data_IF_507231578669
#
_entry.id   IF_507231578669
#
_cell.length_a   1.000
_cell.length_b   1.000
_cell.length_c   1.000
_cell.angle_alpha   90.00
_cell.angle_beta   90.00
_cell.angle_gamma   90.00
#
_symmetry.space_group_name_H-M   'P 1'
#
loop_
_entity.id
_entity.type
_entity.pdbx_description
1 polymer ?
#
# COMPACT_ATOMS: atom_id res chain seq x y z
N UNK A 1 -16.13 3.63 -3.21
CA UNK A 1 -14.93 4.22 -2.95
C UNK A 1 -14.16 3.52 -3.47
N UNK A 2 -12.96 4.21 -4.04
CA UNK A 2 -11.80 2.48 -4.24
C UNK A 2 -10.58 3.11 -3.34
N UNK A 3 -9.90 2.05 -3.01
CA UNK A 3 -8.93 1.79 -1.81
C UNK A 3 -7.62 1.36 -2.36
N UNK A 4 -6.80 2.10 -2.78
CA UNK A 4 -5.18 1.40 -3.25
C UNK A 4 -4.12 0.99 -1.88
N UNK A 5 -3.80 -0.42 -2.22
CA UNK A 5 -2.97 -0.59 -0.90
C UNK A 5 -1.46 -0.80 -1.91
N UNK A 6 -0.64 -0.35 -1.25
CA UNK A 6 0.75 -1.26 -1.65
C UNK A 6 1.76 -1.54 -0.66
N UNK A 7 2.26 -2.70 -0.69
CA UNK A 7 3.06 -3.43 0.02
C UNK A 7 4.09 -4.04 -0.65
N UNK A 8 4.98 -3.78 -0.45
CA UNK A 8 6.39 -3.75 -1.01
C UNK A 8 7.75 -4.12 -0.27
N UNK A 9 6.98 -4.35 1.43
CA UNK A 9 8.05 -4.64 1.95
C UNK A 9 8.64 -6.44 2.14
N UNK A 10 8.28 -7.44 1.55
CA UNK A 10 8.98 -8.83 1.44
C UNK A 10 9.28 -9.05 0.11
N UNK A 11 9.52 -10.36 -0.22
CA UNK A 11 10.17 -10.60 -1.12
C UNK A 11 9.02 -10.48 -2.41
N UNK A 12 7.67 -10.04 -2.32
CA UNK A 12 6.91 -9.63 -3.42
C UNK A 12 6.45 -8.77 -3.10
N UNK A 13 6.15 -7.89 -4.22
CA UNK A 13 5.46 -6.43 -4.07
C UNK A 13 3.65 -6.70 -4.40
N UNK A 14 3.28 -6.12 -3.49
CA UNK A 14 1.58 -6.74 -3.69
C UNK A 14 1.14 -5.09 -3.77
N UNK A 15 0.34 -5.41 -4.84
CA UNK A 15 -0.56 -3.95 -5.14
C UNK A 15 -2.36 -4.30 -5.46
N UNK A 16 -2.87 -3.86 -4.61
CA UNK A 16 -3.73 -4.03 -4.16
C UNK A 16 -5.11 -3.09 -4.88
N UNK A 17 -6.31 -3.51 -5.34
CA UNK A 17 -7.27 -1.96 -5.11
C UNK A 17 -8.63 -3.22 -4.73
N UNK A 18 -9.06 -2.19 -3.71
CA UNK A 18 -10.43 -2.88 -3.26
C UNK A 18 -11.28 -2.05 -3.94
N UNK A 19 -12.26 -2.47 -4.73
CA UNK A 19 -13.53 -1.50 -5.17
C UNK A 19 -14.89 -2.26 -4.56
N UNK A 20 -15.09 -1.24 -3.86
CA UNK A 20 -16.41 -2.01 -3.15
C UNK A 20 -16.11 -3.65 -2.58
N UNK A 21 -16.90 -4.63 -2.98
CA UNK A 21 -16.83 -6.10 -2.81
C UNK A 21 -15.48 -6.34 -3.69
N UNK A 22 -15.28 -5.93 -5.09
CA UNK A 22 -14.27 -6.94 -5.63
C UNK A 22 -12.90 -5.98 -5.60
N UNK A 23 -11.83 -7.51 -5.07
CA UNK A 23 -10.80 -6.67 -4.95
C UNK A 23 -9.79 -7.48 -5.74
N UNK A 24 -8.78 -6.74 -6.72
CA UNK A 24 -7.66 -7.22 -7.93
C UNK A 24 -6.41 -6.51 -7.42
N UNK A 25 -5.51 -7.86 -7.20
CA UNK A 25 -4.12 -7.81 -6.65
C UNK A 25 -3.30 -8.45 -8.10
N UNK A 26 -2.32 -7.40 -8.13
CA UNK A 26 -1.27 -7.87 -8.73
C UNK A 26 0.11 -8.19 -8.24
N UNK A 27 0.51 -9.28 -8.62
CA UNK A 27 2.06 -9.37 -7.74
C UNK A 27 2.88 -9.38 -8.73
N UNK A 28 4.37 -8.83 -8.11
CA UNK A 28 5.31 -8.55 -8.59
C UNK A 28 6.78 -9.47 -7.74
N UNK A 29 7.79 -9.84 -8.45
CA UNK A 29 8.99 -9.76 -7.93
C UNK A 29 9.40 -8.56 -6.88
N UNK A 30 10.24 -8.67 -6.46
CA UNK A 30 10.55 -7.53 -5.18
C UNK A 30 12.37 -7.39 -5.93
N UNK A 31 12.44 -6.50 -6.75
CA UNK A 31 13.52 -6.41 -7.33
C UNK A 31 13.72 -4.77 -7.35
N UNK A 32 14.94 -4.39 -7.91
CA UNK A 32 15.24 -3.32 -8.22
C UNK A 32 14.37 -2.89 -9.50
N UNK A 33 14.32 -3.66 -10.82
CA UNK A 33 13.67 -3.74 -11.83
C UNK A 33 12.38 -2.96 -11.57
N UNK A 34 11.67 -3.46 -10.63
CA UNK A 34 10.13 -3.28 -10.35
C UNK A 34 10.31 -2.07 -9.44
N UNK A 35 11.16 -1.92 -8.50
CA UNK A 35 10.95 -0.89 -8.22
C UNK A 35 10.72 0.08 -9.32
N UNK A 36 12.10 0.46 -10.14
CA UNK A 36 11.97 1.19 -10.85
C UNK A 36 11.03 1.53 -11.53
N UNK A 37 10.25 0.50 -11.78
CA UNK A 37 8.69 0.78 -12.68
C UNK A 37 7.21 0.53 -11.75
N UNK A 38 7.53 1.06 -10.34
CA UNK A 38 6.41 1.12 -9.51
C UNK A 38 4.68 1.87 -9.75
N UNK A 39 5.16 2.95 -10.73
CA UNK A 39 4.39 3.72 -11.02
C UNK A 39 3.97 2.82 -12.20
N UNK A 40 4.26 2.49 -13.25
CA UNK A 40 3.91 1.76 -14.41
C UNK A 40 2.78 0.52 -13.81
N UNK A 41 3.54 0.09 -12.76
CA UNK A 41 2.96 -1.12 -12.44
C UNK A 41 1.62 -0.78 -11.91
N UNK A 42 1.35 -0.12 -11.32
CA UNK A 42 0.05 0.31 -10.66
C UNK A 42 -0.52 0.97 -11.71
N UNK A 43 -0.48 1.83 -12.63
CA UNK A 43 -1.06 1.93 -13.78
C UNK A 43 -1.72 0.86 -14.64
N UNK A 44 -0.82 -0.49 -14.69
CA UNK A 44 -1.01 -1.15 -15.45
C UNK A 44 -2.22 -2.52 -14.40
N UNK A 45 -2.52 -2.06 -13.33
CA UNK A 45 -3.61 -2.67 -12.58
C UNK A 45 -4.69 -1.84 -12.76
N UNK A 46 -4.51 -0.91 -12.53
CA UNK A 46 -5.60 0.43 -12.90
C UNK A 46 -6.28 0.48 -13.92
N UNK A 47 -5.73 0.31 -15.44
CA UNK A 47 -5.82 0.00 -16.82
C UNK A 47 -6.68 -1.44 -17.06
N UNK A 48 -5.99 -2.24 -16.53
CA UNK A 48 -7.20 -3.50 -16.17
C UNK A 48 -8.45 -3.77 -15.98
N UNK A 49 -8.38 -3.19 -15.01
CA UNK A 49 -9.80 -2.72 -14.36
C UNK A 49 -10.80 -1.38 -14.61
N UNK A 50 -9.95 -0.96 -15.52
CA UNK A 50 -11.29 0.74 -15.94
C UNK A 50 -11.19 1.34 -14.81
N UNK A 51 -9.76 1.87 -13.94
CA UNK A 51 -9.67 2.47 -12.68
C UNK A 51 -8.74 3.19 -12.97
N UNK A 52 -9.21 4.99 -12.91
CA UNK A 52 -8.61 5.76 -12.67
C UNK A 52 -7.83 6.41 -11.36
N UNK A 53 -6.55 7.31 -11.24
CA UNK A 53 -6.29 8.02 -10.12
C UNK A 53 -7.13 8.90 -9.30
N UNK A 54 -8.10 9.71 -10.05
CA UNK A 54 -9.23 10.68 -9.64
C UNK A 54 -10.23 9.72 -9.02
N UNK A 55 -10.33 8.30 -9.19
CA UNK A 55 -11.20 7.53 -8.20
C UNK A 55 -10.91 6.74 -7.53
N UNK A 56 -9.61 7.05 -6.65
CA UNK A 56 -8.90 5.98 -5.58
C UNK A 56 -9.42 7.63 -4.59
N UNK A 57 -9.75 6.83 -3.49
CA UNK A 57 -10.06 7.70 -2.24
C UNK A 57 -9.23 7.72 -1.13
N UNK A 58 -8.66 6.77 -1.01
CA UNK A 58 -7.58 6.50 0.10
C UNK A 58 -6.37 5.64 -0.46
N UNK A 59 -4.93 5.83 0.22
CA UNK A 59 -4.08 4.99 -0.69
C UNK A 59 -3.31 4.60 0.96
N UNK A 60 -3.22 3.12 1.03
CA UNK A 60 -2.44 2.52 2.12
C UNK A 60 -1.18 1.77 2.06
N UNK A 61 -0.04 2.40 2.70
CA UNK A 61 1.50 1.70 2.06
C UNK A 61 1.40 1.09 3.28
N UNK A 62 2.83 0.01 3.00
CA UNK A 62 3.37 -0.57 4.33
C UNK A 62 4.62 0.30 4.42
N UNK A 63 4.84 0.70 5.52
CA UNK A 63 6.18 1.42 6.02
C UNK A 63 7.13 0.65 6.93
N UNK A 64 6.61 -0.64 6.78
CA UNK A 64 8.23 -2.05 7.08
C UNK A 64 8.03 -2.39 8.58
N UNK A 65 8.26 -2.95 8.90
CA UNK A 65 10.12 -3.53 8.45
C UNK A 65 10.07 -4.63 7.49
N UNK A 66 11.25 -4.17 6.80
CA UNK A 66 11.59 -4.75 5.80
C UNK A 66 12.28 -4.64 4.96
N UNK A 67 12.22 -4.94 3.01
CA UNK A 67 12.85 -4.63 2.39
C UNK A 67 12.99 -2.41 2.42
N UNK A 68 14.47 -2.39 2.27
CA UNK A 68 14.92 -0.70 2.21
C UNK A 68 14.42 -0.12 0.83
N UNK A 69 14.54 -0.85 -0.05
CA UNK A 69 14.49 -0.04 -1.66
C UNK A 69 12.65 -0.49 -1.65
N UNK A 70 12.13 -1.29 -1.65
CA UNK A 70 10.89 -0.99 -1.71
C UNK A 70 9.80 -0.65 -0.91
N UNK A 71 10.27 -0.37 0.69
CA UNK A 71 9.60 0.41 1.18
C UNK A 71 9.63 1.89 1.11
N UNK A 72 11.08 2.63 0.43
CA UNK A 72 11.65 3.64 0.33
C UNK A 72 10.62 3.95 -1.04
N UNK A 73 10.65 3.13 -1.78
CA UNK A 73 10.34 3.55 -3.27
C UNK A 73 8.68 3.55 -3.33
N UNK A 74 8.11 2.63 -2.31
CA UNK A 74 6.14 2.72 -2.45
C UNK A 74 6.03 4.02 -1.51
N UNK A 75 6.42 4.49 -0.95
CA UNK A 75 6.47 5.85 0.51
C UNK A 75 7.14 7.11 -0.60
N UNK A 76 7.93 6.60 -1.39
CA UNK A 76 7.96 8.19 -2.47
C UNK A 76 6.69 8.28 -3.31
N UNK A 77 6.55 7.38 -3.67
CA UNK A 77 4.97 7.14 -4.47
C UNK A 77 4.02 7.83 -4.34
N UNK A 78 3.81 7.35 -2.84
CA UNK A 78 2.46 7.70 -2.24
C UNK A 78 2.58 9.38 -1.82
N UNK A 79 3.67 9.42 -1.46
CA UNK A 79 3.47 10.91 -0.80
C UNK A 79 3.60 12.04 -2.23
N UNK A 80 3.99 11.70 -3.41
CA UNK A 80 4.02 12.33 -4.65
C UNK A 80 2.79 12.18 -5.16
N UNK A 81 1.56 11.14 -4.73
CA UNK A 81 0.18 10.98 -5.16
C UNK A 81 -0.73 11.85 -4.34
N UNK A 82 -0.10 12.10 -3.06
CA UNK A 82 -0.66 13.00 -2.03
C UNK A 82 -1.04 14.08 -2.34
N UNK A 83 0.84 14.83 -2.80
CA UNK A 83 0.93 16.14 -3.24
C UNK A 83 0.14 16.48 -4.31
N UNK A 84 0.04 15.65 -5.43
CA UNK A 84 -0.51 16.32 -6.87
C UNK A 84 -1.74 15.89 -6.87
N UNK A 85 -2.86 15.12 -6.20
CA UNK A 85 -3.71 14.32 -6.16
C UNK A 85 -4.74 14.59 -5.18
N UNK A 86 -3.88 15.53 -3.72
CA UNK A 86 -5.07 15.58 -2.93
C UNK A 86 -5.21 13.96 -1.92
N UNK A 87 -4.96 12.81 -2.19
CA UNK A 87 -5.65 12.10 -1.83
C UNK A 87 -4.39 11.38 -0.30
N UNK A 88 -5.65 11.28 0.11
CA UNK A 88 -4.92 10.68 1.43
C UNK A 88 -4.40 9.50 2.04
N UNK A 89 -3.33 9.60 2.73
CA UNK A 89 -3.00 7.77 2.52
C UNK A 89 -2.87 7.69 4.09
N UNK A 90 -2.57 6.31 4.57
CA UNK A 90 -2.08 5.68 5.65
C UNK A 90 -0.98 4.62 5.61
N UNK A 91 -0.13 4.91 6.08
CA UNK A 91 1.06 4.18 6.61
C UNK A 91 1.05 3.38 7.67
N UNK A 92 0.93 2.16 7.70
CA UNK A 92 0.95 1.17 8.71
C UNK A 92 2.16 0.29 8.64
N UNK A 93 2.41 -0.41 9.51
CA UNK A 93 3.11 -1.74 9.51
C UNK A 93 2.42 -2.99 10.91
N UNK A 94 2.85 -3.85 10.27
CA UNK A 94 1.84 -5.23 11.03
C UNK A 94 2.18 -5.14 12.51
N UNK A 95 3.42 -4.67 13.00
CA UNK A 95 3.56 -4.28 13.92
C UNK A 95 2.49 -3.24 14.98
N UNK A 96 1.66 -2.78 14.33
CA UNK A 96 1.21 -2.00 14.49
C UNK A 96 -0.55 -2.38 15.33
N UNK A 97 -0.44 -3.38 14.93
CA UNK A 97 -1.55 -4.40 15.03
C UNK A 97 -1.07 -5.43 16.26
N UNK A 98 -1.00 -5.23 17.38
CA UNK A 98 -0.59 -6.27 18.24
C UNK A 98 -1.29 -6.61 19.05
N UNK A 99 -2.74 -5.99 19.05
CA UNK A 99 -3.69 -7.12 19.58
C UNK A 99 -4.59 -8.19 18.83
N UNK A 100 -4.12 -8.34 17.20
CA UNK A 100 -4.66 -9.18 16.32
C UNK A 100 -4.21 -10.40 16.73
N UNK A 101 -4.72 -11.71 16.68
CA UNK A 101 -4.37 -12.86 17.08
C UNK A 101 -3.95 -13.55 15.27
N UNK A 102 -4.36 -13.02 14.61
CA UNK A 102 -4.10 -13.94 13.06
C UNK A 102 -3.09 -12.74 12.31
N UNK A 103 -2.01 -11.98 12.81
CA UNK A 103 -1.56 -10.83 11.32
C UNK A 103 -1.08 -11.58 10.17
N UNK A 104 -0.64 -12.76 10.45
CA UNK A 104 -0.22 -13.71 9.50
C UNK A 104 -1.25 -14.05 8.33
N UNK A 105 -2.48 -14.02 8.77
CA UNK A 105 -3.53 -14.38 7.76
C UNK A 105 -4.88 -13.14 7.46
N UNK A 106 -4.25 -11.84 7.72
CA UNK A 106 -4.67 -10.21 7.44
C UNK A 106 -5.27 -10.46 6.02
N UNK A 107 -6.45 -10.77 5.71
CA UNK A 107 -6.73 -9.97 4.23
C UNK A 107 -7.00 -8.28 3.76
N UNK A 108 -6.54 -8.43 2.91
CA UNK A 108 -6.34 -7.31 2.37
C UNK A 108 -7.73 -6.08 2.62
N UNK A 109 -8.99 -6.64 2.20
CA UNK A 109 -10.40 -5.96 2.83
C UNK A 109 -10.50 -5.67 4.25
N UNK A 110 -9.66 -6.14 5.03
CA UNK A 110 -9.50 -6.20 7.26
C UNK A 110 -8.69 -4.79 7.35
N UNK A 111 -8.25 -4.52 5.93
CA UNK A 111 -6.48 -3.32 6.16
C UNK A 111 -6.89 -2.31 6.83
N UNK A 112 -8.06 -1.45 6.40
CA UNK A 112 -8.78 -0.16 6.29
C UNK A 112 -9.51 -0.35 7.70
N UNK A 113 -9.82 -1.43 8.08
CA UNK A 113 -10.79 -1.54 9.39
C UNK A 113 -9.90 -1.47 10.51
N UNK A 114 -8.37 -2.04 10.19
CA UNK A 114 -7.24 -2.47 11.23
C UNK A 114 -6.87 -0.74 11.12
N UNK A 115 -6.33 -0.87 10.78
CA UNK A 115 -5.61 0.85 10.74
C UNK A 115 -6.61 2.33 11.43
N UNK A 116 -8.13 2.06 11.17
CA UNK A 116 -9.02 2.59 11.85
C UNK A 116 -9.06 2.32 13.32
N UNK A 117 -9.05 0.84 13.59
CA UNK A 117 -8.71 0.56 14.79
C UNK A 117 -7.98 1.00 15.85
N UNK A 118 -6.78 1.02 15.25
CA UNK A 118 -5.15 1.00 15.78
C UNK A 118 -5.19 2.40 15.60
N UNK A 119 -5.77 3.56 15.15
CA UNK A 119 -5.51 4.64 14.85
C UNK A 119 -4.07 5.38 14.62
N UNK A 120 -4.48 4.66 13.37
CA UNK A 120 -3.30 4.82 12.33
C UNK A 120 -3.58 6.22 11.68
N UNK A 121 -2.48 7.43 11.96
CA UNK A 121 -3.29 8.92 11.23
C UNK A 121 -2.61 8.95 10.22
N UNK A 122 -3.84 9.86 9.04
CA UNK A 122 -3.58 10.12 7.85
C UNK A 122 -1.99 10.89 7.52
N UNK A 123 -2.05 10.64 6.48
CA UNK A 123 -0.67 11.61 5.83
C UNK A 123 0.48 11.82 6.93
N UNK A 124 0.89 10.59 7.61
CA UNK A 124 1.91 10.77 8.54
C UNK A 124 3.33 9.29 7.91
N UNK A 125 3.93 9.47 7.80
CA UNK A 125 4.92 8.43 7.74
C UNK A 125 6.02 8.40 8.70
N UNK A 126 6.54 7.06 9.50
CA UNK A 126 7.62 7.01 9.90
C UNK A 126 8.30 5.77 9.18
N UNK A 127 9.09 5.18 8.22
CA UNK A 127 9.66 4.21 8.01
C UNK A 127 10.66 3.10 8.83
N UNK A 128 10.23 1.94 8.87
CA UNK A 128 10.76 1.15 9.97
C UNK A 128 11.81 0.26 8.61
N UNK A 129 13.37 0.40 8.94
CA UNK A 129 14.09 -0.13 8.38
C UNK A 129 15.11 -1.37 8.59
N UNK A 130 14.98 -2.36 8.39
CA UNK A 130 15.86 -3.70 8.95
C UNK A 130 17.41 -2.94 8.38
N UNK A 131 18.03 -2.84 8.92
CA UNK A 131 19.49 -2.80 8.87
C UNK A 131 20.31 -2.33 7.86
#
# INVERSE_FOLDING_TARGET
>A
MKTLIIDAVSKRIFLVIINNKNIYTSTHKNSKSNFDKLVILIERLMKRHNISLNQISDIYVNRGPGSFAGTRSSISIVKGIHLAKKIDYFSYSYLDFKGEKNIKNIEWKELPKLCKKYDIKKNLIKPIYLG
#
